data_IF_319485593874
#
_entry.id   IF_319485593874
#
_cell.length_a   1.000
_cell.length_b   1.000
_cell.length_c   1.000
_cell.angle_alpha   90.00
_cell.angle_beta   90.00
_cell.angle_gamma   90.00
#
_symmetry.space_group_name_H-M   'P 1'
#
loop_
_entity.id
_entity.type
_entity.pdbx_description
1 polymer ?
#
# COMPACT_ATOMS: atom_id res chain seq x y z
N UNK A 1 28.62 3.31 -18.47
CA UNK A 1 27.80 3.34 -17.81
C UNK A 1 27.08 1.41 -17.28
N UNK A 2 27.75 1.40 -16.30
CA UNK A 2 27.00 -0.21 -15.35
C UNK A 2 25.98 -0.38 -15.16
N UNK A 3 24.75 -0.46 -16.11
CA UNK A 3 23.51 -0.85 -15.94
C UNK A 3 23.42 -1.32 -14.31
N UNK A 4 22.76 -0.42 -13.43
CA UNK A 4 22.31 -1.32 -12.27
C UNK A 4 21.03 -2.63 -11.89
N UNK A 5 22.31 -3.13 -11.42
CA UNK A 5 21.58 -4.84 -10.99
C UNK A 5 19.93 -4.41 -11.02
N UNK A 6 18.79 -5.21 -12.14
CA UNK A 6 17.57 -5.07 -11.52
C UNK A 6 16.61 -5.98 -10.97
N UNK A 7 15.64 -6.15 -10.65
CA UNK A 7 15.03 -6.95 -9.49
C UNK A 7 15.59 -8.20 -9.41
N UNK A 8 15.68 -9.01 -8.45
CA UNK A 8 16.29 -10.71 -8.18
C UNK A 8 15.22 -11.35 -7.18
N UNK A 9 14.13 -11.65 -7.76
CA UNK A 9 13.43 -12.37 -7.52
C UNK A 9 13.68 -13.84 -6.78
N UNK A 10 13.36 -14.16 -5.60
CA UNK A 10 13.59 -15.95 -5.37
C UNK A 10 12.55 -16.45 -5.25
N UNK A 11 12.95 -18.17 -5.16
CA UNK A 11 11.73 -18.80 -4.60
C UNK A 11 11.95 -19.13 -3.32
N UNK A 12 10.75 -19.83 -2.11
CA UNK A 12 10.81 -19.56 -1.21
C UNK A 12 9.56 -20.91 -0.51
N UNK A 13 10.31 -21.22 0.57
CA UNK A 13 9.45 -22.03 0.99
C UNK A 13 8.08 -21.45 1.67
N UNK A 14 6.70 -21.25 0.78
CA UNK A 14 5.77 -20.34 1.65
C UNK A 14 4.90 -21.43 3.07
N UNK A 15 5.25 -20.60 4.08
CA UNK A 15 4.04 -21.00 5.19
C UNK A 15 2.73 -20.66 4.83
N UNK A 16 1.50 -21.73 4.64
CA UNK A 16 0.15 -21.43 4.19
C UNK A 16 -0.20 -22.32 5.53
N UNK A 17 -1.40 -21.70 5.69
CA UNK A 17 -2.84 -22.72 6.76
C UNK A 17 -2.95 -23.81 6.08
N UNK A 18 -3.02 -25.36 6.42
CA UNK A 18 -3.57 -26.58 6.23
C UNK A 18 -5.09 -26.14 5.65
N UNK A 19 -5.52 -26.56 4.48
CA UNK A 19 -7.10 -26.30 4.78
C UNK A 19 -7.67 -27.50 6.07
N UNK A 20 -7.34 -28.36 6.59
CA UNK A 20 -8.15 -29.69 7.10
C UNK A 20 -8.00 -28.87 8.42
N UNK A 21 -7.11 -27.89 8.74
CA UNK A 21 -7.12 -27.46 10.03
C UNK A 21 -7.61 -25.79 10.48
N UNK A 22 -8.28 -25.37 9.30
CA UNK A 22 -8.84 -23.90 9.23
C UNK A 22 -10.64 -24.43 8.89
N UNK A 23 -11.49 -23.28 9.53
CA UNK A 23 -13.00 -23.73 9.00
C UNK A 23 -13.09 -22.85 7.40
N UNK A 24 -12.64 -21.82 7.00
CA UNK A 24 -12.46 -21.09 5.89
C UNK A 24 -11.45 -20.18 6.13
N UNK A 25 -10.74 -20.01 4.54
CA UNK A 25 -9.40 -19.31 4.13
C UNK A 25 -9.76 -17.69 4.71
N UNK A 26 -10.77 -17.44 4.42
CA UNK A 26 -11.64 -16.13 4.30
C UNK A 26 -11.89 -15.91 5.79
N UNK A 27 -12.06 -16.53 6.70
CA UNK A 27 -12.25 -16.05 8.01
C UNK A 27 -10.69 -16.39 8.83
N UNK A 28 -9.51 -16.89 8.23
CA UNK A 28 -8.23 -16.78 8.94
C UNK A 28 -6.96 -15.83 8.09
N UNK A 29 -7.75 -15.64 7.23
CA UNK A 29 -7.03 -13.67 6.25
C UNK A 29 -7.52 -12.49 7.07
N UNK A 30 -6.77 -11.71 6.85
CA UNK A 30 -6.95 -10.16 6.75
C UNK A 30 -7.14 -9.25 5.79
N UNK A 31 -7.64 -8.37 6.04
CA UNK A 31 -7.32 -6.99 5.10
C UNK A 31 -5.71 -6.46 5.66
N UNK A 32 -4.74 -5.52 4.67
CA UNK A 32 -3.53 -5.29 5.29
C UNK A 32 -3.37 -4.46 6.48
N UNK A 33 -2.82 -4.41 7.04
CA UNK A 33 -2.37 -4.17 8.19
C UNK A 33 -2.58 -2.24 8.60
N UNK A 34 -2.53 -1.80 7.66
CA UNK A 34 -3.15 -0.31 7.41
C UNK A 34 -4.50 -0.28 7.23
N UNK A 35 -5.19 -0.99 6.49
CA UNK A 35 -6.83 -1.20 6.32
C UNK A 35 -7.24 -1.42 7.91
N UNK A 36 -6.71 -2.22 8.65
CA UNK A 36 -7.16 -3.04 9.84
C UNK A 36 -7.62 -1.74 11.03
N UNK A 37 -6.65 -0.88 11.17
CA UNK A 37 -6.64 0.51 12.40
C UNK A 37 -7.92 0.87 12.62
N UNK A 38 -9.17 0.16 12.21
CA UNK A 38 -10.62 0.30 12.96
C UNK A 38 -10.55 0.11 14.19
N UNK A 39 -10.92 0.16 15.34
CA UNK A 39 -10.79 -0.17 16.62
C UNK A 39 -11.93 -1.48 16.27
N UNK A 40 -13.25 -1.53 15.42
CA UNK A 40 -14.04 -2.63 15.66
C UNK A 40 -14.07 -3.76 14.75
N UNK A 41 -12.80 -2.90 14.18
CA UNK A 41 -12.28 -4.10 12.23
C UNK A 41 -11.29 -5.08 13.43
N UNK A 42 -10.75 -4.66 14.13
CA UNK A 42 -9.64 -5.16 14.49
C UNK A 42 -10.53 -6.84 15.89
N UNK A 43 -11.54 -6.24 16.47
CA UNK A 43 -12.44 -6.99 17.51
C UNK A 43 -12.78 -7.75 16.66
N UNK A 44 -13.69 -7.73 15.55
CA UNK A 44 -14.30 -8.38 14.45
C UNK A 44 -13.30 -9.49 14.05
N UNK A 45 -12.09 -9.35 13.47
CA UNK A 45 -11.03 -10.18 13.01
C UNK A 45 -10.79 -11.25 13.81
N UNK A 46 -10.37 -10.70 15.53
CA UNK A 46 -9.83 -11.83 16.19
C UNK A 46 -10.73 -12.96 16.70
N UNK A 47 -12.42 -12.10 16.96
CA UNK A 47 -13.73 -12.84 17.03
C UNK A 47 -13.76 -13.95 16.36
N UNK A 48 -13.21 -13.33 14.36
CA UNK A 48 -14.17 -14.13 13.24
C UNK A 48 -13.53 -15.82 13.30
N UNK A 49 -11.88 -16.01 14.04
CA UNK A 49 -11.83 -17.08 13.94
C UNK A 49 -10.14 -17.36 14.96
N UNK A 50 -10.16 -18.15 15.50
CA UNK A 50 -8.82 -18.70 16.62
C UNK A 50 -7.68 -18.32 15.62
N UNK A 51 -7.65 -18.40 14.72
CA UNK A 51 -6.51 -19.02 13.81
C UNK A 51 -6.43 -17.78 12.67
N UNK A 52 -7.13 -16.43 12.93
CA UNK A 52 -6.92 -15.17 12.41
C UNK A 52 -5.52 -14.68 11.95
N UNK A 53 -4.92 -14.67 11.02
CA UNK A 53 -3.63 -14.01 11.22
C UNK A 53 -3.66 -12.38 11.86
N UNK A 54 -4.62 -11.78 12.34
CA UNK A 54 -4.63 -10.28 12.79
C UNK A 54 -3.56 -10.78 14.00
N UNK A 55 -3.79 -11.70 14.66
CA UNK A 55 -2.80 -11.83 15.76
C UNK A 55 -1.49 -11.61 15.42
N UNK A 56 -0.81 -12.48 14.60
CA UNK A 56 0.38 -11.96 14.23
C UNK A 56 0.86 -10.81 13.53
N UNK A 57 0.22 -10.00 12.76
CA UNK A 57 0.29 -8.84 12.71
C UNK A 57 -0.08 -7.52 13.57
N UNK A 58 -1.02 -7.61 14.20
CA UNK A 58 -1.60 -6.87 14.96
C UNK A 58 -2.13 -7.34 16.22
N UNK A 59 -1.17 -7.76 17.05
CA UNK A 59 -1.65 -8.59 18.28
C UNK A 59 -1.83 -7.66 19.09
N UNK A 60 -2.91 -7.92 20.34
CA UNK A 60 -2.88 -6.93 21.50
C UNK A 60 -2.52 -7.68 23.15
N UNK A 61 -1.26 -6.21 23.44
CA UNK A 61 -1.21 -5.81 24.49
C UNK A 61 -0.51 -4.90 25.19
N UNK A 62 -0.48 -4.47 26.43
CA UNK A 62 -0.55 -3.40 27.29
C UNK A 62 1.11 -2.63 26.64
N UNK A 63 2.33 -3.54 26.22
CA UNK A 63 2.99 -2.52 25.62
C UNK A 63 3.69 -3.65 24.41
N UNK A 64 4.45 -2.80 23.48
CA UNK A 64 5.25 -3.43 22.40
C UNK A 64 5.71 -4.90 22.30
N UNK A 65 7.09 -4.94 23.25
CA UNK A 65 7.57 -6.24 23.48
C UNK A 65 6.30 -7.22 24.05
N UNK A 66 5.67 -7.36 24.82
CA UNK A 66 4.58 -8.11 25.39
C UNK A 66 3.90 -8.71 23.62
N UNK A 67 3.48 -7.37 22.85
CA UNK A 67 3.02 -7.62 21.43
C UNK A 67 3.65 -8.70 20.63
N UNK A 68 4.78 -8.03 20.73
CA UNK A 68 6.34 -8.71 19.40
C UNK A 68 6.29 -10.29 19.72
N UNK A 69 6.35 -10.50 21.41
CA UNK A 69 6.64 -12.28 22.01
C UNK A 69 5.42 -13.04 21.79
N UNK A 70 4.29 -11.90 22.10
CA UNK A 70 2.44 -13.12 21.35
C UNK A 70 2.92 -13.36 20.17
N UNK A 71 2.83 -12.71 19.27
CA UNK A 71 3.19 -12.77 17.91
C UNK A 71 4.00 -14.39 17.89
N UNK A 72 4.84 -14.02 18.14
CA UNK A 72 5.94 -15.26 18.02
C UNK A 72 5.99 -16.16 18.32
N UNK A 73 5.26 -16.64 19.97
CA UNK A 73 4.73 -17.83 20.33
C UNK A 73 3.48 -17.92 19.84
N UNK A 74 2.45 -17.20 19.31
CA UNK A 74 1.38 -17.57 18.39
C UNK A 74 1.52 -18.49 17.09
N UNK A 75 2.87 -17.98 16.34
CA UNK A 75 3.09 -18.11 15.14
C UNK A 75 4.28 -19.85 15.44
N UNK A 76 4.50 -20.08 16.80
CA UNK A 76 5.13 -21.05 16.69
C UNK A 76 4.11 -22.39 17.32
N UNK A 77 3.33 -22.10 18.14
CA UNK A 77 2.05 -22.72 18.37
C UNK A 77 1.52 -23.41 17.11
N UNK A 78 0.99 -22.33 16.31
CA UNK A 78 0.48 -22.27 14.87
C UNK A 78 1.15 -23.54 13.91
N UNK A 79 2.33 -23.36 13.69
CA UNK A 79 3.07 -24.24 13.48
C UNK A 79 3.11 -25.75 13.95
N UNK A 80 3.08 -25.85 15.52
CA UNK A 80 3.49 -27.23 16.48
C UNK A 80 2.07 -27.80 15.59
N UNK A 81 1.15 -27.17 15.74
CA UNK A 81 -0.35 -27.59 15.42
C UNK A 81 -0.52 -28.37 14.84
N UNK A 82 0.07 -27.81 13.40
CA UNK A 82 -0.24 -28.23 11.93
C UNK A 82 -1.05 -27.04 11.47
N UNK A 83 -1.55 -26.07 12.00
CA UNK A 83 -2.03 -25.10 11.51
C UNK A 83 -1.70 -24.24 10.25
N UNK A 84 -0.54 -23.43 10.65
CA UNK A 84 0.54 -23.19 9.39
C UNK A 84 1.90 -24.52 8.79
N UNK A 85 1.24 -24.66 7.78
CA UNK A 85 2.77 -26.05 7.08
C UNK A 85 3.49 -24.94 6.17
N UNK A 86 5.00 -25.69 6.30
CA UNK A 86 5.46 -25.63 4.80
C UNK A 86 5.48 -26.26 3.99
N UNK A 87 5.24 -25.22 2.48
CA UNK A 87 5.28 -25.59 1.35
C UNK A 87 6.54 -26.98 1.16
N UNK A 88 6.33 -28.28 0.34
CA UNK A 88 6.97 -29.38 0.06
C UNK A 88 8.48 -29.12 -0.58
N UNK A 89 8.36 -28.02 -1.48
CA UNK A 89 9.74 -27.49 -1.64
C UNK A 89 9.35 -25.74 -2.22
N UNK A 90 10.46 -24.86 -2.64
CA UNK A 90 11.03 -23.79 -2.75
C UNK A 90 9.88 -23.25 -3.97
N UNK A 91 9.02 -22.60 -4.19
CA UNK A 91 8.23 -21.63 -5.19
C UNK A 91 8.21 -20.44 -4.83
N UNK A 92 8.12 -19.79 -6.20
CA UNK A 92 7.39 -18.68 -6.67
C UNK A 92 5.84 -18.68 -6.50
N UNK A 93 5.14 -17.86 -6.20
CA UNK A 93 3.86 -17.55 -6.17
C UNK A 93 2.64 -16.84 -6.91
N UNK A 94 2.18 -17.27 -8.08
CA UNK A 94 1.18 -16.41 -8.25
C UNK A 94 -0.24 -15.73 -7.61
N UNK A 95 -0.28 -15.01 -7.54
CA UNK A 95 -1.54 -14.39 -7.04
C UNK A 95 -2.52 -13.24 -7.73
N UNK A 96 -3.73 -13.64 -7.26
CA UNK A 96 -4.64 -13.26 -8.28
C UNK A 96 -6.07 -13.09 -7.32
N UNK A 97 -6.07 -11.67 -7.41
CA UNK A 97 -7.17 -10.74 -6.36
C UNK A 97 -8.38 -10.26 -7.50
N UNK A 98 -9.60 -10.46 -7.71
CA UNK A 98 -10.56 -10.20 -8.52
C UNK A 98 -11.74 -9.59 -7.80
N UNK A 99 -12.47 -8.51 -8.04
CA UNK A 99 -13.48 -7.90 -7.68
C UNK A 99 -14.75 -6.98 -8.99
N UNK A 100 -15.47 -7.59 -9.19
CA UNK A 100 -16.37 -7.42 -10.57
C UNK A 100 -15.45 -7.55 -11.70
N UNK A 101 -15.42 -6.15 -12.06
CA UNK A 101 -14.22 -5.69 -13.50
C UNK A 101 -12.87 -6.17 -13.30
N UNK A 102 -12.30 -6.32 -11.72
CA UNK A 102 -11.28 -5.60 -11.35
C UNK A 102 -10.44 -6.40 -11.23
N UNK A 103 -8.66 -7.11 -12.15
CA UNK A 103 -8.49 -8.07 -11.66
C UNK A 103 -6.86 -7.65 -11.48
N UNK A 104 -6.34 -7.84 -10.46
CA UNK A 104 -5.61 -7.65 -10.58
C UNK A 104 -4.26 -9.09 -10.40
N UNK A 105 -3.24 -9.38 -10.88
CA UNK A 105 -2.10 -10.51 -10.86
C UNK A 105 -0.92 -9.90 -10.58
N UNK A 106 -0.39 -10.91 -9.95
CA UNK A 106 1.44 -10.74 -9.52
C UNK A 106 2.06 -11.82 -9.26
N UNK A 107 3.45 -12.08 -8.90
CA UNK A 107 4.42 -12.73 -8.39
C UNK A 107 4.61 -12.47 -7.38
N UNK A 108 4.78 -13.34 -6.19
CA UNK A 108 4.90 -13.31 -4.84
C UNK A 108 6.49 -14.24 -4.64
N UNK A 109 7.65 -13.50 -4.33
CA UNK A 109 8.60 -14.25 -4.13
C UNK A 109 9.37 -13.23 -2.94
N UNK A 110 10.49 -13.80 -2.55
CA UNK A 110 11.63 -12.90 -1.94
C UNK A 110 12.65 -12.21 -2.97
N UNK A 111 12.42 -10.48 -2.69
CA UNK A 111 13.19 -9.91 -3.35
C UNK A 111 14.47 -9.63 -2.71
N UNK A 112 15.89 -9.19 -3.23
CA UNK A 112 16.83 -9.09 -2.73
C UNK A 112 16.79 -7.56 -2.49
N UNK A 113 17.20 -6.99 -1.18
CA UNK A 113 17.05 -5.79 -0.58
C UNK A 113 17.76 -4.81 -1.08
N UNK A 114 17.62 -3.48 -1.77
CA UNK A 114 18.43 -2.36 -2.04
C UNK A 114 18.36 -0.84 -1.76
N UNK A 115 19.54 -0.51 -1.14
CA UNK A 115 19.33 0.92 -0.82
C UNK A 115 18.40 1.69 -1.76
N UNK A 116 17.89 2.77 -1.73
CA UNK A 116 17.17 3.52 -2.81
C UNK A 116 18.10 4.46 -3.82
N UNK A 117 19.70 4.41 -3.47
CA UNK A 117 20.68 4.67 -4.41
C UNK A 117 21.12 4.37 -4.94
N UNK A 118 20.87 3.00 -5.40
CA UNK A 118 20.54 2.03 -6.22
C UNK A 118 19.69 1.76 -7.11
N UNK A 119 18.69 2.82 -6.72
CA UNK A 119 17.46 2.57 -8.00
C UNK A 119 16.97 1.83 -8.30
N UNK A 120 16.81 0.71 -7.93
CA UNK A 120 16.36 -0.49 -8.35
C UNK A 120 14.58 -0.92 -7.38
N UNK A 121 14.49 -0.68 -6.41
CA UNK A 121 13.02 -0.32 -5.57
C UNK A 121 13.60 0.96 -5.25
N UNK A 122 12.20 2.14 -5.99
CA UNK A 122 11.54 3.54 -6.07
C UNK A 122 11.01 3.67 -4.91
N UNK A 123 11.25 3.93 -3.80
CA UNK A 123 10.13 4.14 -2.84
C UNK A 123 9.56 5.69 -3.43
N UNK A 124 8.45 6.41 -2.89
CA UNK A 124 7.74 7.69 -2.99
C UNK A 124 7.05 8.62 -1.93
N UNK A 125 7.55 7.45 -0.29
CA UNK A 125 6.85 8.52 0.72
C UNK A 125 8.22 8.17 1.29
N UNK A 126 8.10 8.92 2.47
CA UNK A 126 8.48 9.13 3.66
C UNK A 126 7.94 8.18 5.09
N UNK A 127 9.01 7.84 5.54
CA UNK A 127 8.71 6.45 6.82
C UNK A 127 8.88 7.31 8.16
N UNK A 128 8.04 6.49 8.91
CA UNK A 128 8.05 7.10 10.11
C UNK A 128 9.20 6.09 11.16
N UNK A 129 9.76 6.81 11.79
CA UNK A 129 10.25 5.88 12.34
C UNK A 129 10.27 4.92 13.53
N UNK A 130 9.40 5.55 14.42
CA UNK A 130 8.59 4.88 15.57
C UNK A 130 7.55 3.31 14.69
N UNK A 131 7.06 4.08 13.49
CA UNK A 131 6.52 2.28 12.73
C UNK A 131 7.22 1.73 12.24
N UNK A 132 8.63 1.91 11.93
CA UNK A 132 9.80 1.42 11.46
C UNK A 132 10.40 0.61 12.56
N UNK A 133 10.43 1.40 13.75
CA UNK A 133 11.02 0.54 15.00
C UNK A 133 9.92 -0.66 15.69
N UNK A 134 9.22 0.02 15.52
CA UNK A 134 7.43 -1.37 16.30
C UNK A 134 7.63 -2.37 15.15
N UNK A 135 7.72 -2.30 13.89
CA UNK A 135 7.92 -3.33 13.11
C UNK A 135 9.26 -4.52 13.54
N UNK A 136 10.04 -3.46 12.97
CA UNK A 136 11.67 -4.25 13.52
C UNK A 136 11.32 -5.21 14.47
N UNK A 137 11.07 -4.44 15.73
CA UNK A 137 10.73 -5.58 16.83
C UNK A 137 9.84 -6.94 16.47
N UNK A 138 8.26 -6.64 15.72
CA UNK A 138 7.92 -7.84 15.55
C UNK A 138 8.34 -8.23 14.96
N UNK A 139 9.04 -8.24 13.74
CA UNK A 139 9.30 -9.24 12.86
C UNK A 139 10.57 -9.85 13.37
N UNK A 140 11.93 -9.07 14.13
CA UNK A 140 12.78 -9.53 15.08
C UNK A 140 12.33 -10.81 15.87
N UNK A 141 11.50 -10.65 16.33
CA UNK A 141 10.65 -11.76 17.57
C UNK A 141 10.25 -13.02 16.88
N UNK A 142 9.50 -12.80 15.50
CA UNK A 142 8.60 -13.57 14.85
C UNK A 142 10.03 -14.31 13.67
N UNK A 143 10.80 -14.05 13.65
CA UNK A 143 11.36 -14.59 12.22
C UNK A 143 11.24 -14.54 10.94
N UNK A 144 10.04 -13.75 10.97
CA UNK A 144 8.89 -13.87 9.41
C UNK A 144 8.14 -12.67 8.47
N UNK A 145 8.07 -12.91 7.83
CA UNK A 145 7.20 -12.07 6.62
C UNK A 145 5.76 -12.68 6.88
N UNK A 146 4.80 -11.90 7.55
CA UNK A 146 3.34 -12.47 7.46
C UNK A 146 2.59 -12.17 6.11
N UNK A 147 2.89 -10.95 5.60
CA UNK A 147 2.48 -10.71 4.28
C UNK A 147 3.24 -9.44 3.07
N UNK A 148 3.33 -10.18 2.36
CA UNK A 148 4.19 -9.43 1.23
C UNK A 148 3.92 -7.49 1.28
N UNK A 149 4.86 -7.33 0.55
CA UNK A 149 4.40 -5.74 -0.12
C UNK A 149 4.05 -5.83 -1.17
N UNK A 150 3.12 -4.61 -1.78
CA UNK A 150 2.86 -4.59 -2.73
C UNK A 150 3.75 -3.44 -3.62
N UNK A 151 4.19 -4.14 -4.81
CA UNK A 151 5.30 -3.44 -5.69
C UNK A 151 5.12 -3.40 -6.92
N UNK A 152 5.19 -2.49 -7.72
CA UNK A 152 4.61 -2.18 -9.18
C UNK A 152 5.75 -2.19 -10.27
N UNK A 153 5.90 -2.58 -11.21
CA UNK A 153 7.09 -2.56 -11.95
C UNK A 153 5.53 -2.87 -13.79
N UNK A 154 6.48 -2.76 -14.86
CA UNK A 154 6.47 -2.31 -15.72
C UNK A 154 7.21 -3.46 -17.03
N UNK A 155 6.21 -4.01 -17.69
CA UNK A 155 6.57 -4.77 -19.20
C UNK A 155 6.43 -3.65 -20.48
N UNK A 156 7.37 -3.78 -21.43
CA UNK A 156 6.89 -3.83 -22.43
C UNK A 156 5.32 -4.13 -23.24
N UNK A 157 4.71 -4.59 -22.87
CA UNK A 157 3.32 -5.05 -22.92
C UNK A 157 3.51 -6.36 -23.47
N UNK A 158 5.04 -6.91 -24.03
CA UNK A 158 4.66 -8.47 -24.77
C UNK A 158 4.68 -9.54 -23.76
N UNK A 159 3.64 -10.57 -23.98
CA UNK A 159 3.43 -11.66 -23.39
C UNK A 159 4.38 -12.78 -23.26
N UNK A 160 5.59 -12.10 -22.62
CA UNK A 160 6.86 -13.24 -22.72
C UNK A 160 7.50 -13.19 -21.15
N UNK A 161 8.29 -13.87 -21.21
CA UNK A 161 8.96 -13.78 -19.80
C UNK A 161 7.94 -14.00 -18.16
N UNK A 162 7.93 -12.84 -17.51
CA UNK A 162 7.02 -13.07 -16.57
C UNK A 162 5.57 -13.36 -17.03
N UNK A 163 5.28 -12.13 -17.60
CA UNK A 163 4.02 -12.11 -18.46
C UNK A 163 3.35 -13.79 -18.78
N UNK A 164 4.10 -14.72 -19.34
CA UNK A 164 3.99 -15.89 -20.12
C UNK A 164 3.59 -16.95 -18.82
N UNK A 165 4.47 -16.51 -17.97
CA UNK A 165 5.11 -17.65 -16.85
C UNK A 165 3.37 -17.36 -16.12
N UNK A 166 2.98 -16.38 -16.04
CA UNK A 166 1.47 -16.10 -15.02
C UNK A 166 0.58 -16.46 -15.56
N UNK A 167 0.40 -16.37 -16.97
CA UNK A 167 -0.58 -16.47 -18.11
C UNK A 167 -0.86 -17.99 -18.33
N UNK A 168 0.25 -19.24 -18.24
CA UNK A 168 0.36 -20.99 -18.10
C UNK A 168 -0.43 -20.82 -16.82
N UNK A 169 0.44 -20.58 -15.39
CA UNK A 169 0.05 -20.96 -14.14
C UNK A 169 -1.49 -20.50 -13.82
N UNK A 170 -1.79 -19.70 -14.47
CA UNK A 170 -3.50 -19.09 -13.91
C UNK A 170 -4.46 -20.38 -14.89
N UNK A 171 -3.53 -20.89 -15.64
CA UNK A 171 -4.61 -21.69 -16.72
C UNK A 171 -4.73 -23.40 -15.76
N UNK A 172 -3.83 -23.47 -15.01
CA UNK A 172 -3.57 -24.67 -13.69
C UNK A 172 -4.79 -24.74 -12.94
N UNK A 173 -5.05 -25.73 -12.01
CA UNK A 173 -5.63 -25.61 -10.82
C UNK A 173 -4.84 -24.87 -9.82
N UNK A 174 -5.72 -23.92 -8.92
CA UNK A 174 -5.19 -23.07 -7.96
C UNK A 174 -4.84 -23.94 -6.21
N UNK A 175 -3.40 -23.54 -5.36
CA UNK A 175 -3.15 -24.14 -4.67
C UNK A 175 -4.39 -23.97 -3.63
N UNK A 176 -4.98 -22.58 -3.50
CA UNK A 176 -6.51 -22.25 -3.01
C UNK A 176 -7.08 -20.69 -3.92
N UNK A 177 -8.32 -21.18 -3.25
CA UNK A 177 -9.26 -20.49 -3.90
C UNK A 177 -10.04 -19.82 -2.68
N UNK A 178 -10.35 -18.69 -2.59
CA UNK A 178 -11.31 -18.16 -1.07
C UNK A 178 -11.78 -16.92 -1.74
N UNK A 179 -12.88 -16.41 -1.05
CA UNK A 179 -13.55 -15.39 -1.23
C UNK A 179 -14.03 -14.27 0.00
N UNK A 180 -13.56 -13.21 0.49
CA UNK A 180 -13.07 -12.41 1.73
C UNK A 180 -14.85 -11.44 1.76
N UNK A 181 -15.20 -11.52 2.64
CA UNK A 181 -16.09 -10.26 2.73
C UNK A 181 -16.17 -9.08 2.08
N UNK A 182 -15.41 -8.73 1.71
CA UNK A 182 -15.50 -7.24 1.04
C UNK A 182 -15.54 -7.44 -0.76
N UNK A 183 -15.74 -8.68 -1.27
CA UNK A 183 -16.31 -9.37 -2.23
C UNK A 183 -15.20 -9.66 -3.09
N UNK A 184 -13.75 -9.99 -2.74
CA UNK A 184 -12.63 -9.81 -3.22
C UNK A 184 -12.94 -11.77 -3.38
N UNK A 185 -12.88 -12.22 -4.57
CA UNK A 185 -12.24 -13.24 -4.98
C UNK A 185 -10.75 -13.62 -4.68
N UNK A 186 -10.13 -14.25 -4.45
CA UNK A 186 -8.45 -14.60 -4.05
C UNK A 186 -8.10 -15.71 -4.39
N UNK A 187 -7.13 -16.18 -5.59
CA UNK A 187 -6.37 -17.46 -6.01
C UNK A 187 -4.84 -17.52 -5.85
N UNK A 188 -4.22 -18.67 -5.44
CA UNK A 188 -3.13 -18.82 -5.33
C UNK A 188 -2.55 -19.90 -5.85
N UNK A 189 -1.48 -20.02 -6.84
CA UNK A 189 -0.82 -21.23 -7.35
C UNK A 189 0.79 -21.03 -7.15
N UNK A 190 0.84 -21.97 -7.53
CA UNK A 190 2.53 -22.24 -7.30
C UNK A 190 3.40 -22.71 -9.03
N UNK A 191 4.61 -22.08 -8.72
CA UNK A 191 5.51 -22.30 -10.01
C UNK A 191 7.16 -22.61 -9.13
N UNK A 192 7.06 -23.91 -9.37
CA UNK A 192 8.27 -24.86 -9.12
C UNK A 192 8.90 -25.73 -10.12
N UNK A 193 8.82 -25.26 -11.39
CA UNK A 193 9.24 -25.38 -12.67
C UNK A 193 10.16 -24.44 -12.56
N UNK A 194 11.44 -25.33 -12.22
CA UNK A 194 13.10 -24.42 -12.69
C UNK A 194 13.16 -23.84 -13.75
N UNK A 195 12.55 -23.77 -15.22
CA UNK A 195 12.61 -22.87 -16.08
C UNK A 195 11.76 -22.04 -16.11
N UNK A 196 10.62 -22.37 -15.59
CA UNK A 196 9.60 -20.95 -15.26
C UNK A 196 10.08 -20.38 -14.41
N UNK A 197 10.79 -20.86 -13.23
CA UNK A 197 11.25 -19.75 -12.28
C UNK A 197 12.27 -19.01 -12.96
N UNK A 198 13.45 -19.57 -13.79
CA UNK A 198 14.20 -18.84 -14.46
C UNK A 198 13.54 -17.75 -15.37
N UNK A 199 12.74 -18.17 -16.27
CA UNK A 199 12.27 -17.03 -16.93
C UNK A 199 11.65 -15.98 -16.70
N UNK A 200 10.83 -15.75 -15.31
CA UNK A 200 10.59 -14.93 -14.42
C UNK A 200 11.91 -14.31 -13.85
N UNK A 201 12.60 -14.82 -13.84
CA UNK A 201 13.86 -14.28 -12.54
C UNK A 201 14.60 -13.43 -13.98
N UNK A 202 14.67 -13.54 -15.11
CA UNK A 202 15.68 -13.29 -16.25
C UNK A 202 14.88 -11.73 -16.53
N UNK A 203 13.05 -12.01 -17.05
CA UNK A 203 12.99 -10.82 -17.20
C UNK A 203 12.95 -9.74 -16.16
N UNK A 204 12.85 -9.86 -14.71
CA UNK A 204 12.79 -9.32 -13.61
C UNK A 204 13.83 -8.55 -13.43
N UNK A 205 15.47 -9.18 -14.06
CA UNK A 205 16.68 -8.37 -13.30
C UNK A 205 16.87 -7.30 -14.49
N UNK A 206 15.95 -7.22 -15.58
CA UNK A 206 16.30 -5.97 -16.24
C UNK A 206 15.08 -4.63 -15.82
N UNK A 207 14.31 -4.69 -14.77
CA UNK A 207 13.42 -3.58 -14.36
C UNK A 207 13.23 -3.31 -13.03
N UNK A 208 12.87 -1.88 -12.89
CA UNK A 208 12.68 -1.33 -11.67
C UNK A 208 11.09 -1.85 -11.15
N UNK A 209 11.18 -1.61 -9.52
CA UNK A 209 9.99 -1.35 -9.25
C UNK A 209 9.86 -0.24 -8.33
N UNK A 210 7.88 0.17 -8.24
CA UNK A 210 7.92 1.14 -7.20
C UNK A 210 7.33 0.20 -6.22
N UNK A 211 7.74 0.98 -5.08
CA UNK A 211 6.61 0.35 -3.72
C UNK A 211 4.82 1.23 -3.40
N UNK A 212 4.16 0.29 -3.78
CA UNK A 212 2.98 0.88 -4.56
C UNK A 212 2.31 0.96 -2.73
N UNK A 213 2.49 -0.22 -1.91
CA UNK A 213 1.97 -0.45 -0.94
C UNK A 213 3.21 -1.15 -0.16
N UNK A 214 3.55 -0.38 1.48
CA UNK A 214 4.68 -0.96 2.48
C UNK A 214 5.87 0.03 2.37
N UNK A 215 6.13 1.30 2.56
CA UNK A 215 7.11 1.65 2.42
C UNK A 215 7.59 1.63 3.99
N UNK A 216 7.21 1.52 4.91
CA UNK A 216 7.67 1.65 5.90
C UNK A 216 8.20 -0.07 6.60
N UNK A 217 7.53 -1.00 5.75
CA UNK A 217 8.05 -2.34 5.59
C UNK A 217 9.37 -2.53 5.00
N UNK A 218 9.15 -2.29 3.90
CA UNK A 218 10.74 -1.67 3.08
C UNK A 218 11.87 -1.38 3.99
N UNK A 219 11.54 -0.34 4.98
CA UNK A 219 12.54 0.38 5.36
C UNK A 219 12.78 -0.77 6.76
N UNK A 220 11.87 -1.12 7.09
CA UNK A 220 11.76 -2.29 8.40
C UNK A 220 12.78 -3.74 7.99
N UNK A 221 13.00 -3.81 6.73
CA UNK A 221 13.95 -5.08 6.03
C UNK A 221 15.20 -4.26 6.00
N UNK A 222 15.44 -3.27 5.67
CA UNK A 222 16.71 -2.49 5.20
C UNK A 222 16.98 -2.83 6.04
N UNK A 223 16.47 -1.60 7.82
CA UNK A 223 17.21 -1.68 9.17
C UNK A 223 17.31 -2.85 9.39
N UNK A 224 16.61 -4.30 9.59
CA UNK A 224 17.07 -5.77 9.78
C UNK A 224 18.20 -6.20 9.17
N UNK A 225 18.51 -6.09 8.17
CA UNK A 225 19.70 -6.20 7.40
C UNK A 225 20.77 -5.61 7.90
N UNK A 226 20.88 -4.19 7.81
CA UNK A 226 21.94 -3.96 8.68
C UNK A 226 22.02 -3.98 10.05
N UNK A 227 21.59 -4.69 11.22
CA UNK A 227 21.53 -4.68 12.17
C UNK A 227 22.34 -6.18 12.25
N UNK A 228 22.44 -7.20 11.02
CA UNK A 228 22.87 -8.28 11.05
C UNK A 228 23.99 -8.52 10.35
N UNK A 229 24.28 -7.09 9.66
CA UNK A 229 25.69 -7.65 8.55
C UNK A 229 26.99 -7.33 9.29
N UNK A 230 27.35 -8.05 9.24
CA UNK A 230 28.55 -8.19 9.79
C UNK A 230 29.84 -9.35 8.54
N UNK A 231 30.38 -7.88 8.40
CA UNK A 231 31.55 -8.44 6.78
C UNK A 231 32.28 -9.56 7.42
N UNK A 232 32.60 -10.83 6.96
CA UNK A 232 31.96 -11.39 5.49
C UNK A 232 30.95 -12.07 5.40
N UNK A 233 29.49 -12.35 5.98
CA UNK A 233 28.77 -13.31 6.33
C UNK A 233 27.90 -13.21 4.66
N UNK A 234 28.05 -15.09 4.29
CA UNK A 234 26.90 -15.22 3.31
C UNK A 234 25.80 -14.57 3.25
N UNK A 235 25.19 -14.48 2.37
CA UNK A 235 23.73 -13.58 2.05
C UNK A 235 22.99 -14.56 2.77
N UNK A 236 22.37 -13.67 3.89
CA UNK A 236 21.56 -14.26 4.99
C UNK A 236 20.04 -14.45 4.10
N UNK A 237 19.40 -14.87 5.45
CA UNK A 237 17.64 -14.30 5.19
C UNK A 237 17.06 -13.14 5.08
N UNK A 238 18.38 -12.33 5.69
CA UNK A 238 17.44 -10.91 5.98
C UNK A 238 17.93 -9.78 4.73
N UNK A 239 19.11 -10.88 4.03
CA UNK A 239 18.97 -9.86 2.72
C UNK A 239 17.97 -9.68 1.49
N UNK A 240 16.64 -10.23 1.88
CA UNK A 240 15.60 -10.74 1.00
C UNK A 240 14.01 -9.83 1.52
N UNK A 241 12.91 -9.13 1.08
CA UNK A 241 11.85 -9.04 1.52
C UNK A 241 10.90 -9.69 0.60
N UNK A 242 9.58 -10.10 1.41
CA UNK A 242 8.68 -10.52 0.95
C UNK A 242 7.69 -9.82 0.44
N UNK A 243 7.86 -9.87 -1.42
CA UNK A 243 6.78 -9.14 -1.67
C UNK A 243 5.79 -9.66 -3.06
N UNK A 244 5.24 -9.04 -3.63
CA UNK A 244 4.26 -9.04 -4.40
C UNK A 244 4.26 -8.16 -5.54
N UNK A 245 4.84 -9.01 -6.73
CA UNK A 245 5.05 -8.05 -8.07
C UNK A 245 3.88 -7.69 -9.03
N UNK A 246 3.55 -6.79 -9.53
CA UNK A 246 2.23 -6.82 -10.36
C UNK A 246 3.25 -5.87 -11.56
N UNK A 247 2.69 -6.52 -12.91
CA UNK A 247 3.15 -5.71 -14.02
C UNK A 247 1.70 -4.60 -14.38
N UNK A 248 2.09 -3.42 -14.25
CA UNK A 248 1.02 -2.61 -14.30
C UNK A 248 1.01 -2.19 -15.99
N UNK A 249 1.48 -2.29 -16.80
CA UNK A 249 1.12 -2.44 -18.06
C UNK A 249 0.06 -3.41 -18.58
N UNK A 250 -0.28 -4.56 -17.93
CA UNK A 250 -1.20 -5.67 -17.98
C UNK A 250 -2.30 -5.69 -16.72
N UNK A 251 -2.35 -5.29 -15.27
CA UNK A 251 -2.60 -5.20 -14.79
C UNK A 251 -2.46 -3.72 -13.77
N UNK A 252 -3.30 -2.82 -13.77
CA UNK A 252 -3.41 -1.31 -13.65
C UNK A 252 -3.28 -1.46 -12.58
N UNK A 253 -2.63 -0.72 -11.67
CA UNK A 253 -3.02 -0.78 -10.26
C UNK A 253 -4.47 1.13 -10.23
N UNK A 254 -5.29 0.44 -8.97
CA UNK A 254 -5.94 1.81 -8.73
C UNK A 254 -5.65 2.27 -7.80
N UNK A 255 -5.35 3.67 -8.75
CA UNK A 255 -4.38 4.88 -7.89
C UNK A 255 -5.79 5.86 -7.15
N UNK A 256 -6.00 5.88 -5.94
CA UNK A 256 -6.85 6.62 -5.65
C UNK A 256 -6.22 7.83 -4.50
N UNK A 257 -7.38 8.89 -4.16
CA UNK A 257 -6.85 10.32 -3.66
C UNK A 257 -6.81 9.78 -2.14
N UNK A 258 -6.58 10.37 -0.86
CA UNK A 258 -6.85 10.15 0.06
C UNK A 258 -7.39 11.87 0.50
N UNK A 259 -8.52 11.62 1.25
CA UNK A 259 -9.23 12.57 1.42
C UNK A 259 -9.37 13.39 2.60
N UNK A 260 -8.81 14.79 2.95
CA UNK A 260 -8.93 14.82 4.06
C UNK A 260 -10.31 15.53 4.49
N UNK A 261 -10.51 15.07 5.84
CA UNK A 261 -12.08 15.76 7.17
C UNK A 261 -11.31 16.85 7.88
N UNK A 262 -11.12 18.44 7.68
CA UNK A 262 -11.34 19.34 8.40
C UNK A 262 -12.47 18.88 9.42
N UNK A 263 -11.96 18.65 10.54
CA UNK A 263 -13.35 18.58 11.58
C UNK A 263 -13.77 19.27 12.55
N UNK A 264 -12.89 20.77 12.33
CA UNK A 264 -12.73 22.09 12.94
C UNK A 264 -13.82 23.39 12.17
N UNK A 265 -13.36 23.42 10.59
CA UNK A 265 -13.75 23.93 9.71
C UNK A 265 -14.96 23.71 8.80
N UNK A 266 -15.91 24.49 9.27
CA UNK A 266 -17.32 24.21 8.44
C UNK A 266 -17.58 24.64 7.03
N UNK A 267 -17.87 24.65 5.87
CA UNK A 267 -18.07 24.54 5.18
C UNK A 267 -18.22 26.29 4.73
N UNK A 268 -18.92 27.45 4.75
CA UNK A 268 -19.11 28.64 4.73
C UNK A 268 -17.92 29.38 5.32
N UNK A 269 -17.10 28.64 6.33
CA UNK A 269 -15.84 29.47 7.20
C UNK A 269 -14.54 29.10 6.04
N UNK A 270 -14.84 28.03 5.13
CA UNK A 270 -13.46 27.52 4.56
C UNK A 270 -13.61 28.57 3.00
N UNK A 271 -14.63 28.51 2.39
CA UNK A 271 -15.38 29.27 1.29
C UNK A 271 -15.07 31.12 1.89
N UNK A 272 -15.63 31.19 2.45
CA UNK A 272 -15.19 32.78 3.34
C UNK A 272 -13.88 33.06 3.11
N UNK A 273 -12.75 32.14 3.99
CA UNK A 273 -11.31 32.56 4.36
C UNK A 273 -10.62 32.11 2.53
N UNK A 274 -11.31 31.46 1.47
CA UNK A 274 -10.56 31.21 0.34
C UNK A 274 -10.78 32.21 -0.43
N UNK A 275 -11.90 33.47 0.08
CA UNK A 275 -12.11 34.31 -1.14
C UNK A 275 -12.05 34.50 -2.39
N UNK A 276 -11.13 35.81 -2.98
CA UNK A 276 -10.99 35.47 -4.64
C UNK A 276 -9.74 34.22 -4.85
N UNK A 277 -8.82 33.81 -4.26
CA UNK A 277 -7.85 33.11 -4.55
C UNK A 277 -7.94 32.07 -4.97
N UNK A 278 -9.35 31.21 -5.04
CA UNK A 278 -9.65 30.71 -5.85
C UNK A 278 -10.64 30.44 -6.82
N UNK A 279 -11.53 30.17 -7.88
CA UNK A 279 -12.53 29.98 -8.28
C UNK A 279 -13.37 29.00 -7.42
N UNK A 280 -14.23 29.20 -6.76
CA UNK A 280 -15.59 28.54 -6.38
C UNK A 280 -16.68 28.74 -7.39
N UNK A 281 -17.29 26.94 -7.24
CA UNK A 281 -18.64 27.07 -7.96
C UNK A 281 -19.31 25.88 -7.15
N UNK A 282 -20.32 26.16 -6.92
CA UNK A 282 -21.23 25.56 -6.41
C UNK A 282 -21.65 24.87 -7.13
N UNK A 283 -22.07 22.99 -6.86
CA UNK A 283 -22.59 22.29 -7.87
C UNK A 283 -23.85 21.51 -7.29
N UNK A 284 -24.35 20.32 -8.03
CA UNK A 284 -25.91 19.81 -7.59
C UNK A 284 -25.03 18.93 -6.68
N UNK A 285 -26.12 18.75 -5.60
CA UNK A 285 -25.62 17.73 -4.44
C UNK A 285 -25.55 16.29 -5.13
N UNK A 286 -24.69 15.68 -5.77
CA UNK A 286 -25.00 14.32 -6.24
C UNK A 286 -23.37 14.10 -6.58
N UNK A 287 -22.73 13.45 -5.40
CA UNK A 287 -21.56 13.56 -5.27
C UNK A 287 -20.81 12.65 -6.33
N UNK A 288 -21.33 11.55 -6.65
CA UNK A 288 -20.94 11.27 -8.02
C UNK A 288 -20.28 11.62 -9.53
N UNK A 289 -21.84 13.23 -9.35
CA UNK A 289 -21.36 13.63 -10.79
C UNK A 289 -20.45 15.14 -10.65
N UNK A 290 -20.01 15.34 -9.03
CA UNK A 290 -19.13 16.30 -8.73
C UNK A 290 -18.17 15.55 -8.41
N UNK A 291 -17.30 14.29 -7.90
CA UNK A 291 -16.28 13.88 -8.32
C UNK A 291 -16.30 13.69 -9.78
N UNK A 292 -17.07 13.29 -10.62
CA UNK A 292 -16.38 13.38 -12.17
C UNK A 292 -16.29 14.44 -12.91
N UNK A 293 -16.93 15.46 -12.43
CA UNK A 293 -16.57 17.00 -12.57
C UNK A 293 -14.81 17.41 -12.25
N UNK A 294 -15.02 17.31 -10.86
CA UNK A 294 -13.47 16.68 -10.24
C UNK A 294 -12.31 16.36 -11.58
N UNK A 295 -12.61 15.99 -11.40
CA UNK A 295 -11.42 14.48 -12.06
C UNK A 295 -11.14 14.91 -13.85
N UNK A 296 -12.25 15.67 -14.36
CA UNK A 296 -12.11 16.41 -15.54
C UNK A 296 -11.53 17.84 -15.30
N UNK A 297 -11.07 18.31 -14.07
CA UNK A 297 -10.89 19.78 -13.68
C UNK A 297 -9.68 19.70 -13.94
N UNK A 298 -8.72 20.72 -15.08
CA UNK A 298 -7.30 20.44 -15.62
C UNK A 298 -7.15 21.40 -14.01
N UNK A 299 -5.46 21.37 -13.61
CA UNK A 299 -4.63 22.39 -13.38
C UNK A 299 -5.43 21.73 -11.60
N UNK A 300 -5.04 22.55 -10.54
CA UNK A 300 -5.35 21.87 -9.00
C UNK A 300 -6.56 22.10 -9.04
N UNK A 301 -7.38 21.17 -8.06
CA UNK A 301 -8.63 21.35 -8.13
C UNK A 301 -9.56 20.25 -6.74
N UNK A 302 -10.45 21.17 -6.15
CA UNK A 302 -10.33 20.21 -4.76
C UNK A 302 -12.33 20.84 -4.75
N UNK A 303 -12.53 19.32 -4.33
CA UNK A 303 -14.29 19.48 -4.30
C UNK A 303 -14.57 19.25 -2.58
N UNK A 304 -15.30 20.59 -2.10
CA UNK A 304 -15.28 20.71 -0.88
C UNK A 304 -16.87 19.89 -0.28
N UNK A 305 -17.47 19.29 0.71
CA UNK A 305 -17.98 18.59 0.68
C UNK A 305 -18.48 18.75 2.36
N UNK A 306 -19.64 19.26 2.96
CA UNK A 306 -20.41 19.38 4.04
C UNK A 306 -21.78 19.55 3.64
N UNK A 307 -22.22 20.44 5.16
CA UNK A 307 -23.90 20.31 5.18
C UNK A 307 -24.40 21.44 4.11
N UNK A 308 -23.26 22.64 3.66
CA UNK A 308 -23.85 23.13 2.82
C UNK A 308 -24.07 23.35 1.45
N UNK A 309 -23.62 22.04 0.96
CA UNK A 309 -23.55 20.97 -0.09
C UNK A 309 -22.20 20.92 -0.70
N UNK A 310 -22.34 20.48 -1.86
CA UNK A 310 -20.61 20.67 -2.79
C UNK A 310 -20.37 21.85 -3.35
N UNK A 311 -19.18 21.80 -3.87
CA UNK A 311 -18.15 23.61 -3.99
C UNK A 311 -17.32 23.06 -4.60
N UNK A 312 -17.07 23.46 -5.76
CA UNK A 312 -16.12 22.80 -6.91
C UNK A 312 -14.84 23.97 -6.68
N UNK A 313 -13.73 24.03 -5.66
CA UNK A 313 -12.95 24.52 -5.51
C UNK A 313 -11.57 24.39 -6.79
N UNK A 314 -11.20 25.43 -7.99
CA UNK A 314 -10.42 25.42 -9.01
C UNK A 314 -9.83 26.76 -9.38
N UNK A 315 -8.77 26.51 -9.66
CA UNK A 315 -7.97 27.07 -10.58
C UNK A 315 -7.37 28.12 -9.37
N UNK A 316 -6.12 27.75 -8.24
CA UNK A 316 -5.54 28.57 -6.90
C UNK A 316 -5.10 29.49 -8.12
N UNK A 317 -5.51 30.93 -7.17
CA UNK A 317 -4.49 32.08 -8.04
C UNK A 317 -2.73 31.93 -8.06
N UNK A 318 -1.96 31.62 -9.08
CA UNK A 318 -0.36 31.62 -9.81
C UNK A 318 -0.01 32.52 -8.15
N UNK A 319 -0.08 33.60 -7.79
CA UNK A 319 0.70 34.56 -7.05
C UNK A 319 0.43 33.63 -5.85
N UNK A 320 -0.82 33.09 -4.76
CA UNK A 320 -0.39 32.64 -3.94
C UNK A 320 0.24 31.09 -4.02
N UNK A 321 0.23 30.51 -5.37
CA UNK A 321 1.07 29.30 -5.52
C UNK A 321 2.04 29.94 -4.94
N UNK A 322 3.28 31.05 -5.83
CA UNK A 322 4.36 31.64 -5.54
C UNK A 322 4.63 31.84 -4.64
N UNK A 323 4.12 32.11 -3.31
CA UNK A 323 4.20 32.56 -2.20
C UNK A 323 3.92 31.58 -1.04
N UNK A 324 3.38 30.22 -1.53
CA UNK A 324 3.10 29.38 -0.06
C UNK A 324 3.76 27.79 -0.74
N UNK A 325 4.31 27.67 -2.08
CA UNK A 325 4.48 26.42 -2.43
C UNK A 325 6.08 26.49 -2.43
N UNK A 326 7.00 25.78 -1.92
CA UNK A 326 8.04 25.16 -1.70
C UNK A 326 9.26 25.22 -3.12
N UNK A 327 9.66 26.26 -3.34
CA UNK A 327 10.31 26.04 -5.27
C UNK A 327 11.86 25.09 -5.19
N UNK A 328 12.35 24.33 -4.23
CA UNK A 328 12.90 23.86 -3.94
C UNK A 328 12.82 22.30 -4.41
N UNK A 329 11.43 22.25 -5.15
CA UNK A 329 10.97 20.95 -5.65
C UNK A 329 11.20 21.08 -6.95
N UNK A 330 11.24 19.47 -7.72
CA UNK A 330 10.52 19.44 -9.15
C UNK A 330 9.42 20.46 -9.58
N UNK A 331 8.89 20.76 -11.04
CA UNK A 331 7.70 20.97 -11.45
C UNK A 331 6.54 20.04 -10.92
N UNK A 332 6.65 18.88 -11.55
CA UNK A 332 6.00 17.98 -10.69
C UNK A 332 5.27 17.36 -9.55
N UNK A 333 6.12 18.08 -8.78
CA UNK A 333 5.91 17.60 -7.34
C UNK A 333 5.33 19.07 -6.76
N UNK A 334 5.39 20.59 -6.96
CA UNK A 334 4.74 21.66 -6.72
C UNK A 334 3.28 21.77 -7.42
N UNK A 335 3.08 21.01 -8.17
CA UNK A 335 1.68 21.32 -8.74
C UNK A 335 0.89 19.66 -8.08
N UNK A 336 1.35 19.44 -7.55
CA UNK A 336 0.13 18.14 -7.12
C UNK A 336 -0.77 18.52 -6.40
N UNK A 337 -2.01 18.18 -6.18
CA UNK A 337 -2.78 18.62 -4.80
C UNK A 337 -2.85 18.39 -4.07
N UNK A 338 -2.66 17.43 -3.55
CA UNK A 338 -1.76 16.95 -2.12
C UNK A 338 -0.78 18.72 -1.61
N UNK A 339 0.14 18.72 -2.08
CA UNK A 339 1.00 19.68 -1.99
C UNK A 339 0.67 21.22 -2.25
N UNK A 340 -0.47 21.35 -3.12
CA UNK A 340 -0.85 22.37 -2.95
C UNK A 340 -2.03 22.95 -1.89
N UNK A 341 -2.78 21.79 -1.39
CA UNK A 341 -3.74 21.20 -0.56
C UNK A 341 -2.74 21.58 0.78
N UNK A 342 -2.15 20.99 1.32
CA UNK A 342 -1.18 21.50 2.24
C UNK A 342 -0.57 22.54 2.69
N UNK A 343 0.19 23.21 1.44
CA UNK A 343 1.29 24.36 1.67
C UNK A 343 0.29 25.47 1.88
N UNK A 344 -0.80 25.61 0.78
CA UNK A 344 -1.88 26.68 0.35
C UNK A 344 -2.59 26.85 1.23
N UNK A 345 -3.72 25.69 1.03
CA UNK A 345 -4.79 25.48 1.69
C UNK A 345 -5.13 25.50 2.67
N UNK A 346 -4.40 24.40 3.41
CA UNK A 346 -4.58 23.77 5.02
C UNK A 346 -3.68 25.13 5.96
N UNK A 347 -2.55 25.10 5.39
CA UNK A 347 -1.32 25.89 6.30
C UNK A 347 -1.59 27.61 6.41
N UNK A 348 -1.98 28.12 4.80
CA UNK A 348 -1.98 29.65 4.65
C UNK A 348 -3.32 30.06 4.49
N UNK A 349 -3.86 29.34 4.06
CA UNK A 349 -5.82 29.69 3.84
C UNK A 349 -6.74 30.02 5.50
N UNK A 350 -6.39 28.36 5.00
CA UNK A 350 -6.98 28.06 6.54
C UNK A 350 -6.59 28.19 7.81
N UNK A 351 -4.92 28.23 7.63
CA UNK A 351 -4.34 28.08 9.20
C UNK A 351 -4.62 26.93 10.21
N UNK A 352 -5.07 25.84 10.02
CA UNK A 352 -5.44 24.68 10.44
C UNK A 352 -3.78 23.64 10.98
N UNK A 353 -3.73 22.88 12.34
CA UNK A 353 -2.30 22.44 12.18
C UNK A 353 -2.61 21.42 11.67
N UNK A 354 -1.65 20.72 10.98
CA UNK A 354 -1.35 19.08 10.38
C UNK A 354 -1.46 18.23 11.55
N UNK A 355 -2.25 17.80 12.12
CA UNK A 355 -2.36 16.72 13.29
C UNK A 355 -3.77 16.03 13.34
N UNK A 356 -4.08 14.88 13.90
CA UNK A 356 -4.90 13.87 13.72
C UNK A 356 -6.23 14.65 14.87
N UNK A 357 -6.48 16.17 15.19
CA UNK A 357 -7.31 16.64 16.03
C UNK A 357 -7.74 17.44 15.06
N UNK A 358 -7.31 18.02 14.03
CA UNK A 358 -7.83 19.01 13.35
C UNK A 358 -8.07 18.30 11.97
N UNK A 359 -7.16 17.35 11.01
CA UNK A 359 -7.55 17.00 9.78
C UNK A 359 -7.62 15.42 10.15
N UNK A 360 -8.71 14.48 9.56
CA UNK A 360 -8.77 13.10 9.31
C UNK A 360 -8.74 12.60 7.86
N UNK A 361 -7.64 11.84 7.67
CA UNK A 361 -7.65 11.13 6.36
C UNK A 361 -8.66 9.79 6.10
N UNK A 362 -9.48 9.99 4.67
CA UNK A 362 -10.13 9.34 4.24
C UNK A 362 -10.07 8.45 2.89
N UNK A 363 -10.31 7.60 2.91
CA UNK A 363 -9.71 6.59 1.40
C UNK A 363 -11.06 6.64 0.41
N UNK A 364 -12.38 7.10 1.37
CA UNK A 364 -13.36 6.80 0.26
C UNK A 364 -13.80 8.12 0.43
N UNK A 365 -14.76 8.77 -0.86
CA UNK A 365 -14.92 9.92 -1.26
C UNK A 365 -16.38 10.16 -0.24
N UNK A 366 -17.47 9.27 0.03
CA UNK A 366 -18.76 9.31 0.36
C UNK A 366 -18.37 9.16 1.93
N UNK A 367 -17.72 8.28 2.45
CA UNK A 367 -17.11 8.19 4.30
C UNK A 367 -16.55 9.82 4.12
N UNK A 368 -15.98 10.05 3.77
CA UNK A 368 -15.27 11.71 3.69
C UNK A 368 -16.64 12.29 3.85
N UNK A 369 -17.34 12.58 3.04
CA UNK A 369 -18.66 13.92 3.12
C UNK A 369 -19.26 13.34 4.19
N UNK A 370 -19.61 12.28 4.27
CA UNK A 370 -20.51 11.80 5.48
C UNK A 370 -19.80 12.08 7.21
N UNK A 371 -18.26 11.69 7.09
CA UNK A 371 -17.90 11.46 8.53
C UNK A 371 -17.84 13.56 8.51
N UNK A 372 -17.71 14.66 7.94
CA UNK A 372 -17.56 15.92 7.87
C UNK A 372 -18.84 16.23 7.94
N UNK A 373 -20.36 16.26 7.31
CA UNK A 373 -21.39 16.07 7.69
C UNK A 373 -21.52 16.19 9.24
N UNK A 374 -21.28 14.52 9.42
CA UNK A 374 -21.34 14.57 10.94
C UNK A 374 -20.79 15.50 12.04
N UNK A 375 -19.83 15.72 11.55
CA UNK A 375 -18.43 16.82 12.77
C UNK A 375 -19.16 18.20 12.19
N UNK A 376 -20.24 18.78 11.50
CA UNK A 376 -20.17 19.58 10.91
C UNK A 376 -18.61 20.59 10.16
N UNK A 377 -17.83 19.86 9.90
CA UNK A 377 -17.02 20.12 9.15
C UNK A 377 -16.89 19.94 7.87
N UNK A 378 -15.42 20.31 7.32
CA UNK A 378 -15.51 19.97 5.44
C UNK A 378 -15.06 18.84 5.13
N UNK A 379 -15.19 18.04 4.19
CA UNK A 379 -14.47 16.87 3.56
C UNK A 379 -13.98 18.17 2.31
N UNK A 380 -12.70 17.55 2.29
CA UNK A 380 -11.79 17.97 0.32
C UNK A 380 -11.72 16.59 -0.14
N UNK A 381 -12.24 16.68 -1.08
CA UNK A 381 -11.99 15.56 -1.63
C UNK A 381 -11.12 15.89 -2.94
N UNK A 382 -10.71 14.65 -3.55
CA UNK A 382 -9.34 15.12 -4.10
C UNK A 382 -8.94 14.40 -5.31
N UNK A 383 -8.84 14.54 -6.61
CA UNK A 383 -8.04 13.77 -7.69
C UNK A 383 -7.04 12.83 -7.49
N UNK A 384 -7.32 11.48 -7.59
CA UNK A 384 -5.87 10.62 -7.97
C UNK A 384 -4.86 11.01 -8.76
N UNK A 385 -3.71 11.44 -8.05
CA UNK A 385 -2.25 11.19 -8.74
C UNK A 385 -2.30 10.39 -9.57
N UNK A 386 -1.60 10.49 -11.20
CA UNK A 386 -1.57 9.38 -12.05
C UNK A 386 -0.23 8.84 -11.45
N UNK A 387 -0.06 7.54 -11.72
CA UNK A 387 1.06 6.76 -11.51
C UNK A 387 2.24 6.95 -12.04
N UNK A 388 2.07 7.60 -13.52
CA UNK A 388 3.43 8.33 -14.02
C UNK A 388 4.18 9.19 -13.66
N UNK A 389 3.53 10.30 -12.54
CA UNK A 389 3.71 11.66 -12.19
C UNK A 389 4.34 10.90 -10.88
N UNK A 390 4.21 9.74 -10.05
CA UNK A 390 4.41 9.25 -8.77
C UNK A 390 5.59 8.13 -8.99
N UNK A 391 6.00 7.82 -10.31
CA UNK A 391 6.98 7.24 -11.02
C UNK A 391 8.03 7.74 -11.58
N UNK A 392 8.02 8.80 -12.01
CA UNK A 392 8.82 10.02 -11.90
C UNK A 392 9.53 10.44 -10.95
N UNK A 393 9.11 11.35 -10.05
CA UNK A 393 9.71 11.41 -8.76
C UNK A 393 9.67 10.69 -7.73
N UNK A 394 9.58 9.41 -7.98
CA UNK A 394 10.08 7.75 -7.50
C UNK A 394 11.65 8.06 -8.35
N UNK A 395 11.78 8.35 -9.36
CA UNK A 395 13.21 8.02 -9.96
C UNK A 395 14.36 9.12 -9.80
N UNK A 396 13.93 10.21 -9.38
CA UNK A 396 14.18 11.71 -9.05
C UNK A 396 14.90 11.47 -7.33
N UNK A 397 14.13 10.60 -6.89
CA UNK A 397 14.49 10.78 -5.28
C UNK A 397 13.84 11.32 -5.02
N UNK A 398 12.54 12.11 -5.24
CA UNK A 398 11.80 13.02 -4.69
C UNK A 398 10.69 11.76 -4.02
N UNK A 399 10.63 12.45 -2.43
CA UNK A 399 9.19 11.80 -1.89
C UNK A 399 8.04 13.15 -2.12
N UNK A 400 6.51 12.15 -2.31
CA UNK A 400 5.57 13.18 -2.23
C UNK A 400 5.37 13.21 -0.74
N UNK A 401 4.55 14.52 -0.67
CA UNK A 401 3.55 15.18 0.80
C UNK A 401 2.98 13.61 1.29
N UNK A 402 3.19 13.59 2.40
CA UNK A 402 2.26 12.18 3.29
C UNK A 402 1.04 12.56 2.58
N UNK A 403 0.51 11.29 2.43
CA UNK A 403 -0.91 10.65 2.39
C UNK A 403 -1.22 11.47 0.88
N UNK A 404 -0.45 10.83 -0.10
CA UNK A 404 -0.89 11.90 -1.36
C UNK A 404 -1.49 10.89 -2.17
N UNK A 405 -1.04 9.42 -2.31
CA UNK A 405 -1.26 8.09 -3.17
C UNK A 405 -1.89 6.97 -2.12
N UNK A 406 -3.37 6.19 -2.75
CA UNK A 406 -3.73 5.17 -1.95
C UNK A 406 -3.44 4.01 -3.36
N UNK A 407 -2.75 3.25 -3.50
CA UNK A 407 -2.71 2.46 -4.49
C UNK A 407 -3.32 0.99 -3.95
N UNK A 408 -4.01 0.28 -5.25
CA UNK A 408 -4.90 -0.69 -4.70
C UNK A 408 -5.40 -1.53 -5.82
N UNK A 409 -6.16 -3.06 -6.01
CA UNK A 409 -6.53 -3.39 -4.58
C UNK A 409 -4.48 -3.88 -4.11
N UNK A 410 -5.00 -4.23 -2.17
CA UNK A 410 -4.12 -4.34 -1.69
C UNK A 410 -3.86 -5.95 -1.56
N UNK A 411 -2.69 -6.44 -1.33
CA UNK A 411 -3.28 -8.26 -1.17
C UNK A 411 -3.26 -8.70 0.01
N UNK A 412 -4.23 -9.69 0.07
CA UNK A 412 -5.00 -10.34 1.31
C UNK A 412 -3.99 -10.37 2.18
N UNK A 413 -4.07 -10.50 3.35
CA UNK A 413 -3.14 -11.31 4.64
C UNK A 413 -3.13 -12.44 5.01
N UNK A 414 -1.81 -13.22 4.92
CA UNK A 414 -2.17 -14.65 5.66
C UNK A 414 -2.28 -15.68 4.31
N UNK A 415 -2.68 -15.64 3.05
CA UNK A 415 -2.90 -16.21 1.93
C UNK A 415 -0.90 -17.02 2.06
N UNK A 416 0.21 -16.61 1.82
CA UNK A 416 1.56 -17.56 1.87
C UNK A 416 2.63 -16.12 3.08
N UNK A 417 3.16 -16.93 4.04
CA UNK A 417 3.80 -16.17 4.66
C UNK A 417 5.47 -16.99 4.30
N UNK A 418 6.19 -16.14 4.49
CA UNK A 418 7.52 -16.13 4.85
C UNK A 418 8.10 -16.50 6.13
N UNK A 419 8.72 -17.96 6.44
CA UNK A 419 9.45 -17.60 7.73
C UNK A 419 10.95 -17.92 7.40
N UNK A 420 12.07 -17.54 8.72
CA UNK A 420 13.18 -16.65 7.77
C UNK A 420 14.01 -18.07 8.31
N UNK A 421 13.55 -19.29 9.06
CA UNK A 421 14.22 -20.58 9.20
C UNK A 421 13.95 -21.24 7.92
N UNK A 422 13.08 -21.12 7.33
CA UNK A 422 12.32 -22.62 5.87
C UNK A 422 13.53 -22.19 4.92
N UNK A 423 14.51 -21.47 4.56
CA UNK A 423 14.77 -21.16 3.31
C UNK A 423 14.43 -20.04 2.57
#
# INVERSE_FOLDING_TARGET
MQRSPGLDLRPFRGLRYAPSRVRSLAAVTSPPYDVVVRPDGLHHLETADPYNIVRLILPQAVDPATRHRLAADTLRLWRAEGVLVPDPEPALYVYEQRRGELLQRGVIGLLALSEPAAGVVLPHEDVMEEIVADRAGLMRETAANPEPLLLSYRSDGAATGTAAVVARTTARTPLLATTTDDGFAHRLWAVTNPEEIAAVRADLARRQALIADGHHRWATYLRLRAERSVPPAPTGPWDYGLVLLVDTARHPLVVRGIHRVLRTLPPAEALRLLGEDARIRRLDPFLPAALRKLEKTEGNAFLLAGEDGLHLVDRPDPALLARTVRTDRPAAWRTLDATVLHATLIEHVWHLPDDPEHIGYVHEAEAAAAQAARLGGTAVLMKPVAEDVVRELARDGVTMPRKSTSFGPKPATGLVLRALDLG
#
